data_IF_595583176132
#
_entry.id   IF_595583176132
#
_cell.length_a   1.000
_cell.length_b   1.000
_cell.length_c   1.000
_cell.angle_alpha   90.00
_cell.angle_beta   90.00
_cell.angle_gamma   90.00
#
_symmetry.space_group_name_H-M   'P 1'
#
loop_
_entity.id
_entity.type
_entity.pdbx_description
1 polymer ?
#
# COMPACT_ATOMS: atom_id res chain seq x y z
N UNK A 1 2.24 2.57 -15.69
CA UNK A 1 1.82 1.72 -14.71
C UNK A 1 0.16 2.14 -15.10
N UNK A 2 -0.59 0.63 -14.96
CA UNK A 2 -1.46 0.64 -15.56
C UNK A 2 -2.59 0.75 -14.74
N UNK A 3 -2.39 1.16 -13.34
CA UNK A 3 -3.41 1.42 -12.41
C UNK A 3 -4.15 2.98 -12.89
N UNK A 4 -5.50 3.02 -13.12
CA UNK A 4 -6.61 4.24 -13.57
C UNK A 4 -7.54 3.75 -11.91
N UNK A 5 -8.45 4.94 -11.65
CA UNK A 5 -9.22 5.18 -10.42
C UNK A 5 -10.47 4.21 -10.62
N UNK A 6 -11.07 3.68 -9.79
CA UNK A 6 -12.13 3.10 -10.07
C UNK A 6 -13.21 3.71 -9.16
N UNK A 7 -14.67 3.27 -10.15
CA UNK A 7 -16.04 4.22 -9.57
C UNK A 7 -15.90 4.10 -7.91
N UNK A 8 -15.69 3.25 -7.00
CA UNK A 8 -15.48 3.02 -5.70
C UNK A 8 -14.54 4.63 -4.73
N UNK A 9 -13.56 4.56 -5.38
CA UNK A 9 -12.30 5.45 -5.40
C UNK A 9 -12.93 7.14 -5.53
N UNK A 10 -13.41 7.14 -6.13
CA UNK A 10 -13.97 8.28 -7.11
C UNK A 10 -15.58 8.92 -5.75
N UNK A 11 -16.02 7.98 -5.83
CA UNK A 11 -17.29 8.02 -4.76
C UNK A 11 -16.76 8.02 -3.31
N UNK A 12 -15.77 7.57 -2.93
CA UNK A 12 -15.17 7.71 -1.53
C UNK A 12 -14.52 9.10 -1.64
N UNK A 13 -14.05 9.62 -2.32
CA UNK A 13 -13.19 10.74 -2.11
C UNK A 13 -14.23 12.43 -2.22
N UNK A 14 -14.98 11.99 -3.05
CA UNK A 14 -16.48 13.26 -3.10
C UNK A 14 -17.08 13.11 -1.65
N UNK A 15 -17.30 11.62 -1.46
CA UNK A 15 -18.13 11.83 0.18
C UNK A 15 -17.04 12.49 1.07
N UNK A 16 -15.74 12.34 1.14
CA UNK A 16 -15.36 12.72 2.16
C UNK A 16 -14.92 14.02 2.25
N UNK A 17 -14.57 14.48 0.61
CA UNK A 17 -14.51 15.90 0.18
C UNK A 17 -16.04 16.98 1.02
N UNK A 18 -16.84 16.05 0.45
CA UNK A 18 -18.15 17.43 0.99
C UNK A 18 -18.53 17.16 2.29
N UNK A 19 -17.89 16.08 3.19
CA UNK A 19 -18.03 16.62 4.67
C UNK A 19 -16.80 17.44 5.00
N UNK A 20 -15.50 17.37 4.71
CA UNK A 20 -14.53 18.30 5.20
C UNK A 20 -14.95 19.83 4.40
N UNK A 21 -15.70 19.64 3.30
CA UNK A 21 -16.52 21.28 3.32
C UNK A 21 -16.81 22.05 3.93
N UNK A 22 -17.72 20.78 4.64
CA UNK A 22 -18.79 21.61 5.58
C UNK A 22 -18.25 21.88 7.01
N UNK A 23 -16.70 21.20 7.14
CA UNK A 23 -16.27 21.58 8.47
C UNK A 23 -15.40 23.07 8.04
N UNK A 24 -14.83 23.23 7.05
CA UNK A 24 -14.30 24.10 6.26
C UNK A 24 -15.24 25.51 6.22
N UNK A 25 -16.23 25.28 5.89
CA UNK A 25 -17.26 26.25 5.87
C UNK A 25 -17.50 26.91 7.55
N UNK A 26 -17.82 25.97 7.87
CA UNK A 26 -18.18 26.02 9.83
C UNK A 26 -17.04 27.03 10.25
N UNK A 27 -15.72 26.32 9.82
CA UNK A 27 -14.53 27.49 10.24
C UNK A 27 -14.46 28.55 9.78
N UNK A 28 -14.78 29.84 9.12
CA UNK A 28 -15.24 30.88 8.24
C UNK A 28 -13.68 30.99 8.08
N UNK A 29 -13.06 30.21 6.79
CA UNK A 29 -11.77 30.58 6.26
C UNK A 29 -11.76 32.01 5.34
N UNK A 30 -10.65 32.90 5.68
CA UNK A 30 -10.57 33.71 4.34
C UNK A 30 -10.37 33.44 2.78
N UNK A 31 -10.10 32.45 2.62
CA UNK A 31 -10.01 31.58 1.40
C UNK A 31 -10.11 30.01 1.39
N UNK A 32 -10.87 29.31 0.31
CA UNK A 32 -11.27 27.74 0.60
C UNK A 32 -11.16 27.25 -1.09
N UNK A 33 -10.69 26.15 -1.46
CA UNK A 33 -9.59 25.69 -2.18
C UNK A 33 -10.21 24.28 -1.92
N UNK A 34 -11.09 23.85 -3.26
CA UNK A 34 -11.67 22.35 -3.01
C UNK A 34 -10.84 21.96 -5.13
N UNK A 35 -10.55 20.99 -4.19
CA UNK A 35 -10.21 19.58 -5.48
C UNK A 35 -11.04 18.25 -5.38
N UNK A 36 -11.70 17.64 -6.31
CA UNK A 36 -12.11 16.96 -6.21
C UNK A 36 -12.24 15.69 -7.67
N UNK A 37 -11.66 14.23 -7.42
CA UNK A 37 -12.14 13.48 -8.86
C UNK A 37 -13.54 13.67 -9.29
N UNK A 38 -13.62 13.65 -10.62
CA UNK A 38 -15.03 12.78 -10.98
C UNK A 38 -14.85 11.59 -11.42
N UNK A 39 -16.27 11.31 -12.24
CA UNK A 39 -15.90 9.88 -12.87
C UNK A 39 -15.29 9.60 -13.77
N UNK A 40 -14.96 10.72 -15.04
CA UNK A 40 -13.34 10.73 -16.48
C UNK A 40 -11.91 11.11 -15.59
N UNK A 41 -12.25 11.30 -14.17
CA UNK A 41 -11.00 11.70 -13.90
C UNK A 41 -10.40 10.57 -14.11
N UNK A 42 -8.82 10.34 -14.38
CA UNK A 42 -7.97 9.45 -14.67
C UNK A 42 -6.77 9.47 -14.24
N UNK A 43 -6.12 8.57 -13.71
CA UNK A 43 -4.74 8.55 -12.84
C UNK A 43 -4.01 9.32 -13.57
N UNK A 44 -3.04 10.28 -13.30
CA UNK A 44 -2.13 11.20 -14.05
C UNK A 44 -1.46 11.52 -12.61
N UNK A 45 0.01 11.09 -13.35
CA UNK A 45 1.50 11.09 -12.70
C UNK A 45 1.79 12.60 -12.18
N UNK A 46 1.42 13.43 -12.98
CA UNK A 46 2.07 15.10 -13.21
C UNK A 46 1.63 15.81 -11.91
N UNK A 47 -0.09 15.86 -11.45
CA UNK A 47 -0.39 16.51 -10.55
C UNK A 47 0.09 15.96 -9.43
N UNK A 48 0.15 16.59 -7.97
CA UNK A 48 0.29 15.62 -6.57
C UNK A 48 -0.55 15.32 -6.76
N UNK A 49 -0.30 13.42 -5.96
CA UNK A 49 -1.61 13.23 -5.69
C UNK A 49 -1.37 12.13 -4.04
N UNK A 50 -0.22 11.33 -4.35
CA UNK A 50 0.58 11.02 -3.08
C UNK A 50 1.55 10.49 -3.75
N UNK A 51 2.93 10.04 -2.61
CA UNK A 51 3.58 9.24 -2.83
C UNK A 51 3.75 7.76 -2.46
N UNK A 52 2.78 7.30 -2.28
CA UNK A 52 2.37 6.21 -1.72
C UNK A 52 1.95 4.95 -2.53
N UNK A 53 3.09 4.90 -3.36
CA UNK A 53 2.92 3.42 -4.49
C UNK A 53 2.75 2.57 -3.66
N UNK A 54 2.05 1.43 -3.50
CA UNK A 54 1.71 -0.05 -2.92
C UNK A 54 1.78 -0.84 -4.14
N UNK A 55 2.00 -2.18 -3.54
CA UNK A 55 1.33 -3.53 -4.34
C UNK A 55 2.72 -3.81 -5.47
N UNK A 56 2.93 -4.87 -6.03
CA UNK A 56 3.49 -5.30 -7.44
C UNK A 56 4.16 -6.35 -6.83
N UNK A 57 4.64 -6.83 -5.61
CA UNK A 57 5.33 -7.67 -5.10
C UNK A 57 4.46 -8.38 -3.69
N UNK A 58 2.93 -8.35 -3.89
CA UNK A 58 2.42 -8.17 -2.54
C UNK A 58 2.55 -9.57 -1.92
N UNK A 59 2.54 -9.38 -0.36
CA UNK A 59 2.42 -10.30 0.88
C UNK A 59 1.02 -11.28 0.93
N UNK A 60 1.27 -12.54 0.62
CA UNK A 60 -0.38 -13.13 1.34
C UNK A 60 0.51 -14.51 1.75
N UNK A 61 -0.85 -15.26 1.95
CA UNK A 61 -0.47 -16.93 2.37
C UNK A 61 -0.19 -17.98 1.35
N UNK A 62 -0.11 -18.09 0.47
CA UNK A 62 -0.15 -18.66 -0.41
C UNK A 62 0.67 -18.43 -2.32
N UNK A 63 1.08 -19.17 -2.75
CA UNK A 63 1.93 -18.54 -3.94
C UNK A 63 0.71 -18.26 -5.29
N UNK A 64 -0.17 -18.79 -5.30
CA UNK A 64 -1.35 -19.16 -5.88
C UNK A 64 -2.25 -17.13 -5.90
N UNK A 65 -1.73 -16.63 -5.18
CA UNK A 65 -2.72 -15.38 -4.42
C UNK A 65 -0.94 -14.29 -4.18
N UNK A 66 0.32 -14.47 -4.08
CA UNK A 66 0.94 -13.76 -3.50
C UNK A 66 2.39 -13.79 -4.50
N UNK A 67 3.28 -12.55 -4.22
CA UNK A 67 4.22 -13.06 -4.49
C UNK A 67 5.45 -13.45 -3.83
N UNK A 68 5.29 -12.82 -2.31
CA UNK A 68 5.94 -13.32 -1.22
C UNK A 68 5.01 -13.59 -0.24
N UNK A 69 5.41 -14.45 1.03
CA UNK A 69 4.79 -15.11 1.74
C UNK A 69 5.16 -14.46 3.08
N UNK A 70 4.48 -14.17 4.37
CA UNK A 70 4.53 -13.76 5.53
C UNK A 70 5.58 -13.09 6.21
N UNK A 71 6.93 -13.37 5.96
CA UNK A 71 8.13 -12.91 6.17
C UNK A 71 8.98 -12.26 4.90
N UNK A 72 8.14 -12.00 3.61
CA UNK A 72 8.32 -11.15 2.84
C UNK A 72 9.63 -11.70 1.85
N UNK A 73 9.70 -13.27 2.28
CA UNK A 73 10.45 -14.13 1.19
C UNK A 73 9.88 -14.73 -0.03
N UNK A 74 10.35 -14.79 -1.00
CA UNK A 74 10.00 -15.03 -2.38
C UNK A 74 9.34 -16.43 -1.92
N UNK A 75 8.29 -16.82 -3.04
CA UNK A 75 7.58 -18.36 -3.31
C UNK A 75 8.62 -18.92 -4.12
N UNK A 76 9.12 -18.72 -4.90
CA UNK A 76 10.03 -19.47 -5.99
C UNK A 76 11.34 -19.34 -5.64
N UNK A 77 12.14 -18.77 -4.99
CA UNK A 77 13.40 -18.65 -4.71
C UNK A 77 13.47 -18.14 -3.06
N UNK A 78 14.17 -19.63 -2.29
CA UNK A 78 13.95 -19.42 -0.93
C UNK A 78 14.80 -18.43 -0.46
N UNK A 79 15.86 -17.69 -0.92
CA UNK A 79 17.22 -16.90 -0.63
C UNK A 79 17.03 -15.66 -1.00
N UNK A 80 16.00 -15.33 -1.92
CA UNK A 80 15.24 -13.50 -2.02
C UNK A 80 14.20 -13.38 -1.12
N UNK A 81 14.52 -11.80 -0.43
CA UNK A 81 13.36 -11.57 0.12
C UNK A 81 13.47 -10.23 -0.20
N UNK A 82 12.12 -9.46 0.01
CA UNK A 82 11.43 -8.53 -1.04
C UNK A 82 10.71 -7.30 0.13
N UNK A 83 11.59 -6.35 0.11
CA UNK A 83 11.15 -5.32 1.14
C UNK A 83 10.31 -4.29 1.06
N UNK A 84 9.45 -3.82 1.35
CA UNK A 84 8.87 -2.16 0.68
C UNK A 84 6.95 -2.60 0.91
N UNK A 85 7.04 -1.20 0.56
CA UNK A 85 5.73 -1.13 0.55
C UNK A 85 4.66 -2.01 -0.73
N UNK A 86 5.76 -2.32 -1.89
CA UNK A 86 5.15 -3.43 -2.71
C UNK A 86 5.28 -4.83 -2.26
N UNK A 87 4.96 -5.17 -1.03
CA UNK A 87 4.39 -6.22 -0.25
C UNK A 87 2.85 -5.67 0.28
N UNK A 88 2.47 -4.61 0.11
CA UNK A 88 0.75 -4.11 0.65
C UNK A 88 0.02 -4.57 -0.76
N UNK A 89 -1.39 -5.43 0.06
CA UNK A 89 -2.22 -6.40 -1.09
C UNK A 89 -3.12 -4.99 -1.26
N UNK A 90 -3.10 -3.98 -0.51
CA UNK A 90 -4.16 -2.66 -0.67
C UNK A 90 -3.25 -1.67 -0.07
N UNK A 91 -3.99 -0.27 -0.31
CA UNK A 91 -3.77 0.71 0.46
C UNK A 91 -4.26 1.44 1.62
N UNK A 92 -3.47 1.73 2.52
CA UNK A 92 -4.01 1.49 3.89
C UNK A 92 -4.57 3.08 4.19
N UNK A 93 -5.41 3.75 3.40
CA UNK A 93 -5.40 5.56 3.84
C UNK A 93 -4.75 5.95 4.70
N UNK A 94 -3.37 5.59 5.04
CA UNK A 94 -2.62 6.15 6.16
C UNK A 94 -1.00 6.19 5.52
N UNK A 95 -0.10 6.88 5.85
CA UNK A 95 1.28 6.93 5.78
C UNK A 95 1.77 5.32 6.05
N UNK A 96 2.29 4.62 4.90
CA UNK A 96 2.88 3.50 4.84
C UNK A 96 4.15 3.47 5.44
N UNK A 97 4.96 4.14 6.38
CA UNK A 97 6.53 3.93 6.34
C UNK A 97 6.76 3.26 7.77
N UNK A 98 5.70 3.69 8.54
CA UNK A 98 5.97 2.89 9.89
C UNK A 98 5.30 1.51 9.46
N UNK A 99 4.12 0.59 9.02
CA UNK A 99 4.72 -0.62 8.88
C UNK A 99 5.75 -1.30 7.67
N UNK A 100 6.27 -0.15 6.54
CA UNK A 100 6.97 -0.66 5.89
C UNK A 100 8.54 -1.33 6.79
N UNK A 101 8.51 -0.30 7.57
CA UNK A 101 9.82 -0.44 8.82
C UNK A 101 9.16 -1.94 9.76
N UNK A 102 7.91 -1.93 10.44
CA UNK A 102 7.72 -2.95 10.88
C UNK A 102 7.70 -4.43 10.22
N UNK A 103 7.48 -4.75 8.78
CA UNK A 103 7.45 -5.29 8.45
C UNK A 103 8.77 -6.02 7.93
N UNK A 104 9.78 -4.47 7.54
CA UNK A 104 11.48 -5.13 7.88
C UNK A 104 12.27 -5.51 9.09
N UNK A 105 11.93 -5.21 10.34
CA UNK A 105 12.05 -6.18 11.59
C UNK A 105 11.42 -7.42 11.46
N UNK A 106 10.04 -7.46 11.02
CA UNK A 106 9.69 -8.95 11.39
C UNK A 106 10.14 -9.75 10.45
N UNK A 107 10.64 -9.47 8.97
CA UNK A 107 11.71 -10.06 8.23
C UNK A 107 12.77 -11.03 8.15
N UNK A 108 13.80 -9.57 9.03
CA UNK A 108 15.01 -9.80 9.82
C UNK A 108 15.16 -10.60 10.82
N UNK A 109 13.98 -10.11 12.29
CA UNK A 109 14.08 -11.19 13.02
C UNK A 109 13.92 -12.96 12.42
N UNK A 110 12.79 -13.00 11.47
CA UNK A 110 12.76 -14.56 10.66
C UNK A 110 13.88 -14.62 9.87
N UNK A 111 14.68 -14.10 9.52
CA UNK A 111 16.08 -14.71 9.11
C UNK A 111 17.13 -14.54 9.96
N UNK A 112 17.40 -14.03 10.85
CA UNK A 112 18.08 -14.04 11.81
C UNK A 112 17.81 -15.75 13.00
N UNK A 113 16.97 -15.70 13.18
CA UNK A 113 16.48 -16.28 14.01
C UNK A 113 16.15 -17.70 13.43
N UNK A 114 15.17 -18.16 12.15
CA UNK A 114 14.83 -19.25 11.62
C UNK A 114 15.54 -19.66 9.77
N UNK A 115 15.79 -18.64 9.30
CA UNK A 115 16.73 -18.96 8.07
C UNK A 115 17.94 -19.13 7.97
N UNK A 116 18.98 -18.57 8.51
CA UNK A 116 20.55 -18.76 8.99
C UNK A 116 20.52 -20.14 9.52
N UNK A 117 19.92 -20.74 10.67
CA UNK A 117 19.93 -21.78 11.21
C UNK A 117 20.05 -23.21 9.93
N UNK A 118 18.49 -23.15 8.89
CA UNK A 118 18.19 -23.59 8.21
C UNK A 118 17.59 -23.36 7.29
N UNK A 119 18.70 -22.59 5.94
CA UNK A 119 18.23 -22.05 5.05
C UNK A 119 17.15 -22.88 3.95
N UNK A 120 16.34 -22.69 3.61
CA UNK A 120 14.94 -22.90 2.95
C UNK A 120 13.82 -22.18 3.12
N UNK A 121 12.65 -22.54 2.45
CA UNK A 121 10.92 -21.86 2.57
C UNK A 121 11.08 -21.69 4.22
N UNK A 122 10.74 -20.46 4.70
CA UNK A 122 10.27 -20.24 5.83
C UNK A 122 8.36 -20.90 6.11
N UNK A 123 7.96 -21.09 4.27
CA UNK A 123 6.59 -21.59 4.40
C UNK A 123 6.60 -22.46 3.32
N UNK A 124 5.73 -23.55 3.94
CA UNK A 124 5.51 -24.66 2.78
C UNK A 124 4.35 -24.40 2.21
N UNK A 125 4.49 -23.93 0.52
CA UNK A 125 3.34 -23.65 -0.35
C UNK A 125 2.72 -24.12 -0.49
#
# INVERSE_FOLDING_TARGET
MTFDWKPNEVKMTQHITSKMQGIATAMNPKQMKVSVMDMNSHYDVRPYQSTHTTGGAIMGDSPSNSVVNKYLQSWDVPNVFVQGASAFPQNMAYNPTGLVGALAYWSAHAIRTQYLANPGPLVQA
#
